data_IF_566226457471
#
_entry.id   IF_566226457471
#
_cell.length_a   1.000
_cell.length_b   1.000
_cell.length_c   1.000
_cell.angle_alpha   90.00
_cell.angle_beta   90.00
_cell.angle_gamma   90.00
#
_symmetry.space_group_name_H-M   'P 1'
#
loop_
_entity.id
_entity.type
_entity.pdbx_description
1 polymer ?
#
# COMPACT_ATOMS: atom_id res chain seq x y z
N UNK A 1 -3.97 20.24 -4.62
CA UNK A 1 -4.38 18.97 -4.32
C UNK A 1 -5.78 18.55 -4.35
N UNK A 2 -6.12 17.23 -4.39
CA UNK A 2 -7.64 17.05 -4.77
C UNK A 2 -7.48 16.37 -3.45
N UNK A 3 -9.22 16.15 -2.98
CA UNK A 3 -9.42 15.39 -1.70
C UNK A 3 -8.75 13.91 -1.91
N UNK A 4 -8.64 13.05 -3.05
CA UNK A 4 -8.78 11.74 -3.30
C UNK A 4 -6.44 12.13 -3.14
N UNK A 5 -6.01 13.23 -4.25
CA UNK A 5 -4.43 13.01 -3.34
C UNK A 5 -4.05 13.22 -1.79
N UNK A 6 -5.32 14.18 -1.21
CA UNK A 6 -4.70 14.40 0.24
C UNK A 6 -5.25 13.11 0.84
N UNK A 7 -6.13 11.60 0.96
CA UNK A 7 -6.63 11.16 0.99
C UNK A 7 -5.24 10.17 1.33
N UNK A 8 -4.69 10.00 -0.02
CA UNK A 8 -3.61 8.81 -0.15
C UNK A 8 -2.00 9.62 0.34
N UNK A 9 -1.67 10.40 -0.46
CA UNK A 9 -0.41 11.19 -0.15
C UNK A 9 -0.53 12.00 1.00
N UNK A 10 -1.58 12.89 1.51
CA UNK A 10 -1.47 14.05 2.36
C UNK A 10 -0.29 13.16 3.82
N UNK A 11 -0.22 14.59 4.91
CA UNK A 11 0.73 13.96 6.27
C UNK A 11 0.18 13.14 6.72
N UNK A 12 -1.06 13.11 6.26
CA UNK A 12 -2.06 12.09 7.49
C UNK A 12 -2.46 11.04 6.47
N UNK A 13 -2.10 10.92 4.93
CA UNK A 13 -2.27 9.99 3.96
C UNK A 13 -1.97 8.14 4.19
N UNK A 14 -2.96 7.28 3.95
CA UNK A 14 -2.89 6.06 4.01
C UNK A 14 -1.81 5.58 3.97
N UNK A 15 -0.93 5.73 2.32
CA UNK A 15 -0.22 5.58 1.93
C UNK A 15 1.11 6.03 2.50
N UNK A 16 1.72 7.30 2.91
CA UNK A 16 2.19 7.77 3.72
C UNK A 16 2.45 7.15 5.01
N UNK A 17 1.51 6.80 5.84
CA UNK A 17 1.39 5.97 7.05
C UNK A 17 2.05 4.27 6.77
N UNK A 18 1.44 3.68 6.34
CA UNK A 18 2.21 2.58 5.52
C UNK A 18 3.23 2.68 5.55
N UNK A 19 3.50 3.10 4.03
CA UNK A 19 5.09 3.60 4.04
C UNK A 19 5.92 3.52 4.86
N UNK A 20 5.72 4.31 5.87
CA UNK A 20 6.52 4.90 7.39
C UNK A 20 6.86 3.28 8.36
N UNK A 21 5.39 2.42 8.37
CA UNK A 21 5.33 1.58 9.17
C UNK A 21 6.48 0.24 7.99
N UNK A 22 6.80 0.17 6.85
CA UNK A 22 7.21 -0.81 6.07
C UNK A 22 8.75 -0.66 6.19
N UNK A 23 8.73 0.84 6.22
CA UNK A 23 10.82 1.63 6.43
C UNK A 23 11.64 0.81 7.78
N UNK A 24 9.89 0.88 8.71
CA UNK A 24 10.79 0.84 10.11
C UNK A 24 11.23 -0.38 10.35
N UNK A 25 10.21 -1.26 9.52
CA UNK A 25 10.19 -2.98 9.41
C UNK A 25 11.52 -3.01 8.22
N UNK A 26 12.30 -2.53 7.93
CA UNK A 26 13.65 -3.16 6.84
C UNK A 26 13.04 -2.83 5.98
N UNK A 27 12.02 -3.12 4.83
CA UNK A 27 11.28 -2.82 3.53
C UNK A 27 11.76 -1.31 3.00
N UNK A 28 11.98 -2.40 1.31
CA UNK A 28 12.79 -1.49 0.34
C UNK A 28 12.16 -1.75 -0.68
N UNK A 29 10.76 -0.68 -1.22
CA UNK A 29 10.21 -1.01 -1.96
C UNK A 29 9.87 0.48 -2.95
N UNK A 30 8.92 0.17 -4.23
CA UNK A 30 8.35 1.35 -4.62
C UNK A 30 6.65 0.71 -4.70
N UNK A 31 5.86 2.22 -4.76
CA UNK A 31 4.46 1.97 -4.18
C UNK A 31 3.81 2.64 -5.59
N UNK A 32 3.13 1.65 -6.10
CA UNK A 32 2.55 2.43 -7.12
C UNK A 32 0.35 2.42 -6.89
N UNK A 33 -0.10 3.79 -7.02
CA UNK A 33 -0.88 3.85 -6.62
C UNK A 33 -2.29 4.29 -7.61
N UNK A 34 -3.12 3.56 -8.22
CA UNK A 34 -4.39 4.31 -9.12
C UNK A 34 -5.74 4.36 -8.13
N UNK A 35 -5.95 5.46 -8.05
CA UNK A 35 -7.40 5.72 -7.77
C UNK A 35 -8.07 6.45 -8.44
N UNK A 36 -9.51 6.01 -8.51
CA UNK A 36 -10.45 6.08 -9.73
C UNK A 36 -11.15 6.87 -8.56
N UNK A 37 -11.47 6.75 -6.98
CA UNK A 37 -12.43 7.35 -6.29
C UNK A 37 -11.53 6.83 -5.01
N UNK A 38 -12.23 7.39 -3.56
CA UNK A 38 -12.10 6.88 -2.62
C UNK A 38 -12.49 5.48 -2.13
N UNK A 39 -13.51 5.14 -3.36
CA UNK A 39 -13.83 3.87 -2.64
C UNK A 39 -13.27 2.72 -3.70
N UNK A 40 -12.67 3.24 -4.80
CA UNK A 40 -11.79 2.01 -5.85
C UNK A 40 -10.26 2.82 -5.63
N UNK A 41 -9.77 2.30 -4.87
CA UNK A 41 -8.27 2.51 -4.86
C UNK A 41 -7.05 1.34 -5.23
N UNK A 42 -6.77 1.02 -6.00
CA UNK A 42 -5.39 0.25 -6.47
C UNK A 42 -4.17 -0.01 -5.97
N UNK A 43 -3.63 -0.69 -5.09
CA UNK A 43 -2.02 -0.05 -4.37
C UNK A 43 -0.96 -1.47 -5.00
N UNK A 44 -0.20 -1.39 -5.63
CA UNK A 44 1.11 -2.14 -5.55
C UNK A 44 2.22 -1.85 -4.76
N UNK A 45 2.55 -3.13 -3.94
CA UNK A 45 3.97 -2.83 -3.19
C UNK A 45 5.32 -3.60 -4.19
N UNK A 46 5.84 -2.91 -4.58
CA UNK A 46 6.85 -3.52 -5.39
C UNK A 46 8.20 -3.88 -4.26
N UNK A 47 8.38 -5.08 -4.25
CA UNK A 47 9.57 -5.57 -3.12
C UNK A 47 11.02 -5.48 -3.58
N UNK A 48 12.12 -4.72 -3.10
CA UNK A 48 12.91 -4.04 -4.24
C UNK A 48 14.63 -4.94 -3.12
N UNK A 49 14.21 -4.93 -2.00
CA UNK A 49 15.24 -5.99 -1.19
C UNK A 49 15.24 -7.34 -0.66
N UNK A 50 13.81 -7.83 -0.93
CA UNK A 50 13.19 -9.24 -0.13
C UNK A 50 12.24 -9.60 -1.71
N UNK A 51 12.29 -10.97 -1.47
CA UNK A 51 11.50 -11.21 -2.41
C UNK A 51 9.53 -11.13 -1.50
N UNK A 52 8.95 -10.94 -2.44
CA UNK A 52 7.79 -11.32 -1.69
C UNK A 52 7.03 -12.59 -2.00
N UNK A 53 7.28 -13.02 -0.84
CA UNK A 53 6.93 -15.00 -0.46
C UNK A 53 6.18 -14.51 0.24
N UNK A 54 4.81 -15.64 0.51
CA UNK A 54 3.68 -15.54 1.07
C UNK A 54 4.19 -15.12 2.10
N UNK A 55 4.76 -15.08 3.33
CA UNK A 55 4.88 -14.39 4.59
C UNK A 55 5.40 -12.77 4.28
N UNK A 56 6.62 -12.24 3.33
CA UNK A 56 6.35 -11.24 3.47
C UNK A 56 5.33 -10.16 3.03
N UNK A 57 4.69 -11.15 2.15
CA UNK A 57 3.10 -10.19 1.56
C UNK A 57 2.14 -9.85 2.27
N UNK A 58 2.08 -11.35 3.62
CA UNK A 58 0.83 -11.09 4.60
C UNK A 58 1.66 -9.92 5.84
N UNK A 59 2.46 -10.24 5.88
CA UNK A 59 3.38 -8.74 7.11
C UNK A 59 2.83 -7.52 6.28
N UNK A 60 2.99 -6.98 4.85
CA UNK A 60 2.87 -6.11 4.45
C UNK A 60 1.20 -5.91 4.06
N UNK A 61 0.19 -7.15 3.97
CA UNK A 61 -1.06 -6.31 3.80
C UNK A 61 -1.15 -6.85 5.57
N UNK A 62 -0.82 -7.09 6.43
CA UNK A 62 -1.33 -6.76 7.88
C UNK A 62 -1.46 -5.95 8.08
N UNK A 63 0.31 -4.78 7.83
CA UNK A 63 0.82 -3.28 8.20
C UNK A 63 -0.47 -2.83 7.26
N UNK A 64 -0.95 -3.00 6.23
CA UNK A 64 -1.94 -2.15 5.21
C UNK A 64 -3.65 -1.98 6.25
N UNK A 65 -3.99 -3.02 5.94
CA UNK A 65 -5.08 -3.09 6.47
C UNK A 65 -5.27 -2.86 8.07
N UNK A 66 -4.32 -3.06 8.91
CA UNK A 66 -4.67 -2.69 10.41
C UNK A 66 -4.48 -0.59 10.29
N UNK A 67 -4.08 0.02 9.24
CA UNK A 67 -3.67 1.37 9.08
C UNK A 67 -5.21 1.89 8.36
N UNK A 68 -5.74 0.96 7.45
CA UNK A 68 -6.95 1.43 6.76
C UNK A 68 -8.03 1.34 7.74
N UNK A 69 -8.01 0.03 9.10
CA UNK A 69 -8.97 -0.01 9.92
C UNK A 69 -8.75 1.25 11.27
N UNK A 70 -7.69 1.66 11.18
CA UNK A 70 -7.47 2.85 12.22
C UNK A 70 -7.98 4.16 11.77
N UNK A 71 -7.74 4.16 10.61
CA UNK A 71 -8.53 5.08 9.96
C UNK A 71 -9.85 5.58 9.94
N UNK A 72 -10.23 4.05 9.95
CA UNK A 72 -11.98 4.39 9.92
C UNK A 72 -12.37 4.05 8.28
N UNK A 73 -11.58 3.15 7.40
CA UNK A 73 -11.75 3.16 6.21
C UNK A 73 -12.40 1.69 5.88
N UNK A 74 -12.93 1.85 4.71
CA UNK A 74 -13.61 0.64 4.06
C UNK A 74 -12.34 -0.30 3.41
N UNK A 75 -12.21 -1.64 3.76
CA UNK A 75 -11.01 -2.36 3.46
C UNK A 75 -11.13 -2.32 1.92
N UNK A 76 -12.64 -2.87 1.64
CA UNK A 76 -13.05 -3.41 0.05
C UNK A 76 -12.75 -2.08 -0.96
N UNK A 77 -12.63 -1.16 -0.05
CA UNK A 77 -12.23 0.38 -1.29
C UNK A 77 -10.92 -0.14 -1.48
N UNK A 78 -10.04 -1.03 -1.31
CA UNK A 78 -8.81 -1.38 -1.62
C UNK A 78 -8.37 -2.82 -2.49
N UNK A 79 -7.40 -2.64 -3.27
CA UNK A 79 -7.22 -3.31 -3.77
C UNK A 79 -5.45 -3.81 -3.38
N UNK A 80 -5.59 -4.67 -3.21
CA UNK A 80 -3.49 -4.56 -2.82
C UNK A 80 -2.83 -6.26 -2.92
N UNK A 81 -2.03 -5.46 -3.97
CA UNK A 81 -0.88 -6.48 -4.64
C UNK A 81 0.35 -6.22 -4.07
N UNK A 82 1.48 -7.58 -3.70
CA UNK A 82 2.69 -7.76 -3.04
C UNK A 82 3.56 -8.04 -4.01
N UNK A 83 4.61 -7.57 -4.93
CA UNK A 83 5.08 -8.25 -5.58
C UNK A 83 6.52 -8.11 -5.74
N UNK A 84 7.16 -8.85 -6.31
CA UNK A 84 9.14 -9.11 -7.06
C UNK A 84 8.96 -7.80 -7.89
N UNK A 85 10.34 -7.25 -7.83
CA UNK A 85 10.85 -6.22 -8.66
C UNK A 85 10.60 -6.92 -10.12
N UNK A 86 10.33 -8.31 -10.30
CA UNK A 86 10.34 -8.99 -11.86
C UNK A 86 9.09 -9.18 -11.91
N UNK A 87 8.11 -9.04 -11.33
CA UNK A 87 6.37 -8.83 -11.70
C UNK A 87 5.98 -7.64 -12.60
N UNK A 88 5.63 -7.95 -13.23
CA UNK A 88 5.42 -7.41 -14.95
C UNK A 88 4.19 -5.88 -14.39
N UNK A 89 3.88 -5.66 -15.17
CA UNK A 89 3.05 -3.89 -14.89
C UNK A 89 1.61 -4.99 -14.62
N UNK A 90 1.14 -6.12 -14.63
CA UNK A 90 -0.14 -6.49 -14.09
C UNK A 90 -0.59 -6.08 -12.60
N UNK A 91 -1.70 -5.53 -12.79
CA UNK A 91 -2.13 -5.22 -11.35
C UNK A 91 -2.94 -6.66 -10.82
#
# INVERSE_FOLDING_TARGET
MTEIENFIYGDSGIIKQVNDELVKKGFRFQTLVMANSVDDVQVKYILNNKNATESEQEVVKSIFFEIVKKNNLDSNAFNLKVADSDDGPDW
#
